data_IF_015112025347
#
_entry.id   IF_015112025347
#
_cell.length_a   1.000
_cell.length_b   1.000
_cell.length_c   1.000
_cell.angle_alpha   90.00
_cell.angle_beta   90.00
_cell.angle_gamma   90.00
#
_symmetry.space_group_name_H-M   'P 1'
#
loop_
_entity.id
_entity.type
_entity.pdbx_description
1 polymer ?
#
# COMPACT_ATOMS: atom_id res chain seq x y z
N UNK A 1 19.95 12.42 -16.18
CA UNK A 1 20.23 13.25 -14.91
C UNK A 1 20.23 12.58 -13.76
N UNK A 2 21.12 11.97 -13.10
CA UNK A 2 20.78 11.48 -11.51
C UNK A 2 20.05 12.22 -10.57
N UNK A 3 20.38 11.76 -9.33
CA UNK A 3 20.58 12.43 -8.02
C UNK A 3 21.54 12.94 -7.77
N UNK A 4 21.83 14.06 -7.52
CA UNK A 4 22.50 15.30 -6.89
C UNK A 4 22.45 15.88 -5.89
N UNK A 5 23.22 15.57 -4.98
CA UNK A 5 23.38 15.83 -3.54
C UNK A 5 24.76 16.42 -2.68
N UNK A 6 24.58 17.61 -2.68
CA UNK A 6 25.83 18.53 -2.14
C UNK A 6 25.93 18.43 -0.74
N UNK A 7 27.25 17.65 -0.26
CA UNK A 7 27.40 17.50 1.55
C UNK A 7 26.76 18.59 2.25
N UNK A 8 26.39 18.71 3.56
CA UNK A 8 26.12 19.35 4.51
C UNK A 8 27.14 21.00 4.60
N UNK A 9 28.09 21.10 4.08
CA UNK A 9 28.78 21.93 4.08
C UNK A 9 28.51 23.41 2.71
N UNK A 10 27.47 22.81 2.19
CA UNK A 10 27.19 23.81 0.93
C UNK A 10 25.94 24.54 1.50
N UNK A 11 26.14 25.82 2.10
CA UNK A 11 24.99 26.68 2.61
C UNK A 11 25.20 27.79 1.26
N UNK A 12 23.87 28.70 1.85
CA UNK A 12 24.16 29.78 0.33
C UNK A 12 24.73 30.91 0.64
N UNK A 13 25.33 31.17 2.21
CA UNK A 13 26.63 32.05 1.93
C UNK A 13 27.79 31.59 1.95
N UNK A 14 28.07 30.28 1.29
CA UNK A 14 29.21 30.04 0.95
C UNK A 14 29.67 29.61 -0.21
N UNK A 15 28.31 29.17 -0.98
CA UNK A 15 28.48 29.66 -2.36
C UNK A 15 28.77 30.69 -2.60
N UNK A 16 27.66 31.51 -2.41
CA UNK A 16 27.98 33.04 -2.34
C UNK A 16 28.70 33.52 -2.08
N UNK A 17 29.95 33.04 -1.32
CA UNK A 17 31.15 33.79 -0.88
C UNK A 17 32.46 33.00 -2.30
N UNK A 18 32.24 32.54 -2.80
CA UNK A 18 32.90 31.83 -3.99
C UNK A 18 33.90 30.92 -3.20
N UNK A 19 33.29 30.10 -2.08
CA UNK A 19 34.20 29.33 -1.64
C UNK A 19 33.69 27.88 -1.91
N UNK A 20 34.69 26.79 -2.21
CA UNK A 20 34.06 25.76 -2.17
C UNK A 20 33.36 24.66 -1.68
N UNK A 21 31.99 24.74 -2.26
CA UNK A 21 31.15 23.52 -1.61
C UNK A 21 31.74 22.26 -1.93
N UNK A 22 31.57 21.32 -0.76
CA UNK A 22 31.90 20.10 -0.82
C UNK A 22 31.63 19.53 -2.17
N UNK A 23 32.24 18.37 -3.07
CA UNK A 23 32.70 17.90 -4.62
C UNK A 23 30.96 17.45 -4.56
N UNK A 24 29.65 17.69 -5.13
CA UNK A 24 28.56 17.34 -5.41
C UNK A 24 28.49 15.47 -5.09
N UNK A 25 27.76 14.71 -5.09
CA UNK A 25 27.56 13.23 -4.86
C UNK A 25 26.36 13.12 -6.00
N UNK A 26 26.81 12.42 -7.06
CA UNK A 26 25.54 11.86 -8.24
C UNK A 26 25.57 10.11 -7.89
N UNK A 27 24.17 9.95 -8.11
CA UNK A 27 23.37 8.50 -7.83
C UNK A 27 22.57 8.07 -8.77
N UNK A 28 22.22 6.82 -8.73
CA UNK A 28 20.91 6.54 -9.58
C UNK A 28 21.18 6.94 -11.03
N UNK A 29 21.70 7.24 -11.41
CA UNK A 29 21.60 7.86 -13.04
C UNK A 29 21.31 6.83 -13.52
N UNK A 30 20.52 7.57 -14.66
CA UNK A 30 19.92 6.91 -15.67
C UNK A 30 18.67 5.87 -14.61
N UNK A 31 18.35 5.66 -14.09
CA UNK A 31 17.53 4.98 -12.61
C UNK A 31 16.18 5.83 -12.27
N UNK A 32 16.42 7.23 -12.61
CA UNK A 32 15.00 8.26 -11.49
C UNK A 32 13.94 7.92 -12.69
N UNK A 33 12.77 7.35 -11.68
CA UNK A 33 11.54 7.17 -12.55
C UNK A 33 10.57 8.20 -12.77
N UNK A 34 10.43 8.75 -11.31
CA UNK A 34 9.70 9.72 -11.00
C UNK A 34 10.09 10.98 -9.54
N UNK A 35 9.76 12.15 -9.53
CA UNK A 35 9.99 12.81 -8.44
C UNK A 35 9.15 13.94 -8.68
N UNK A 36 8.66 13.71 -6.98
CA UNK A 36 7.39 14.72 -6.42
C UNK A 36 7.67 15.15 -4.93
N UNK A 37 7.16 16.04 -4.62
CA UNK A 37 7.36 16.90 -3.46
C UNK A 37 6.19 16.24 -2.12
N UNK A 38 6.40 15.89 -1.61
CA UNK A 38 5.73 15.15 -0.02
C UNK A 38 5.43 16.68 0.74
N UNK A 39 4.61 17.52 0.50
CA UNK A 39 3.86 18.91 0.96
C UNK A 39 3.93 18.31 2.38
N UNK A 40 4.52 19.08 4.23
CA UNK A 40 4.12 19.25 5.17
C UNK A 40 3.30 20.11 5.83
N UNK A 41 2.61 20.10 6.83
CA UNK A 41 2.30 21.72 7.71
C UNK A 41 3.75 22.80 7.64
N UNK A 42 4.73 22.63 7.73
CA UNK A 42 5.69 23.35 7.62
C UNK A 42 6.86 23.37 6.62
N UNK A 43 6.71 22.10 6.55
CA UNK A 43 8.25 21.45 5.76
C UNK A 43 7.59 20.64 4.46
N UNK A 44 8.62 20.55 3.06
CA UNK A 44 8.35 19.90 2.23
C UNK A 44 9.25 19.20 2.14
N UNK A 45 9.21 17.76 2.07
CA UNK A 45 10.55 16.74 1.39
C UNK A 45 10.02 16.51 -0.28
N UNK A 46 11.60 16.65 -0.77
CA UNK A 46 11.54 16.15 -2.07
C UNK A 46 12.10 15.01 -1.76
N UNK A 47 11.46 14.00 -3.26
CA UNK A 47 11.36 12.41 -3.14
C UNK A 47 11.99 12.27 -4.88
N UNK A 48 12.99 11.06 -4.94
CA UNK A 48 12.95 10.96 -6.03
C UNK A 48 12.23 8.81 -5.82
N UNK A 49 11.48 9.03 -7.17
CA UNK A 49 11.06 7.09 -7.32
C UNK A 49 12.40 6.87 -8.17
N UNK A 50 13.03 5.75 -7.72
CA UNK A 50 14.31 5.55 -8.72
C UNK A 50 13.85 3.62 -8.40
N UNK A 51 14.57 3.18 -9.65
CA UNK A 51 15.08 1.59 -9.97
C UNK A 51 16.54 1.44 -8.88
N UNK A 52 16.49 0.64 -8.24
CA UNK A 52 17.66 0.13 -6.99
C UNK A 52 19.29 -1.05 -7.83
N UNK A 53 18.27 -1.52 -8.52
CA UNK A 53 18.83 -2.43 -9.51
C UNK A 53 17.68 -3.87 -9.34
N UNK A 54 17.38 -3.96 -8.30
CA UNK A 54 16.61 -5.16 -7.66
C UNK A 54 14.63 -4.63 -7.66
N UNK A 55 14.57 -3.69 -7.37
CA UNK A 55 13.01 -2.63 -6.83
C UNK A 55 12.82 -1.48 -7.10
N UNK A 56 11.67 -1.36 -7.44
CA UNK A 56 11.38 0.31 -7.36
C UNK A 56 11.21 0.56 -5.44
N UNK A 57 12.16 1.89 -5.54
CA UNK A 57 12.10 2.59 -4.29
C UNK A 57 12.06 4.19 -4.31
N UNK A 58 12.12 4.48 -3.10
CA UNK A 58 11.98 6.40 -2.79
C UNK A 58 13.74 6.38 -2.24
N UNK A 59 13.85 7.70 -2.68
CA UNK A 59 15.19 7.94 -1.97
C UNK A 59 14.42 10.41 -1.96
N UNK A 60 14.92 10.50 -0.77
CA UNK A 60 14.91 11.83 -0.18
C UNK A 60 16.31 12.90 -0.89
N UNK A 61 15.91 13.27 -1.60
CA UNK A 61 17.06 14.41 -2.29
C UNK A 61 17.10 15.86 -1.66
N UNK A 62 16.65 16.17 -1.23
CA UNK A 62 16.05 17.78 -0.65
C UNK A 62 15.19 17.46 0.69
N UNK A 63 15.18 18.40 1.41
CA UNK A 63 14.00 19.17 2.18
C UNK A 63 13.97 20.63 2.97
N UNK A 64 12.72 21.06 3.09
CA UNK A 64 13.09 22.35 3.50
C UNK A 64 13.10 22.68 4.96
N UNK A 65 12.93 21.68 5.73
CA UNK A 65 13.13 21.39 6.92
C UNK A 65 14.74 21.79 7.74
N UNK A 66 16.17 21.32 6.44
CA UNK A 66 17.14 21.35 7.07
C UNK A 66 17.98 22.69 5.75
N UNK A 67 17.51 23.22 5.23
CA UNK A 67 17.65 23.85 4.11
C UNK A 67 18.52 23.69 3.31
N UNK A 68 18.49 22.55 2.72
CA UNK A 68 19.15 21.60 1.83
C UNK A 68 19.57 22.16 0.63
N UNK A 69 20.88 23.28 0.19
CA UNK A 69 20.58 23.76 -0.87
C UNK A 69 22.09 23.19 -2.11
N UNK A 70 21.64 23.02 -3.39
CA UNK A 70 22.16 22.61 -4.57
C UNK A 70 22.12 21.41 -4.21
N UNK A 71 21.00 20.50 -3.88
CA UNK A 71 20.52 19.15 -4.20
C UNK A 71 19.44 19.21 -4.99
N UNK A 72 19.62 18.66 -6.42
CA UNK A 72 19.06 18.48 -7.80
C UNK A 72 18.42 16.98 -7.92
N UNK A 73 17.35 16.33 -8.40
CA UNK A 73 16.90 15.21 -9.10
C UNK A 73 16.40 15.52 -10.34
N UNK A 74 16.80 14.72 -11.08
CA UNK A 74 15.80 14.43 -12.52
C UNK A 74 15.22 13.64 -12.97
N UNK A 75 14.31 13.38 -13.35
CA UNK A 75 13.68 11.70 -14.41
C UNK A 75 14.31 11.77 -15.49
N UNK A 76 15.52 10.48 -15.36
CA UNK A 76 16.17 10.00 -16.36
C UNK A 76 16.29 8.37 -16.53
N UNK A 77 15.41 7.75 -16.20
CA UNK A 77 14.93 6.48 -16.10
C UNK A 77 15.30 6.16 -17.80
N UNK A 78 16.56 5.33 -18.37
CA UNK A 78 16.40 4.60 -19.37
C UNK A 78 15.40 3.80 -19.93
N UNK A 79 15.09 3.38 -21.37
CA UNK A 79 14.14 2.30 -21.34
C UNK A 79 14.05 0.85 -20.78
N UNK A 80 15.23 1.11 -20.68
CA UNK A 80 15.75 -0.53 -20.28
C UNK A 80 15.13 -0.55 -18.72
N UNK A 81 15.97 0.35 -17.99
CA UNK A 81 15.17 0.49 -16.33
C UNK A 81 13.75 0.69 -16.24
N UNK A 82 13.09 1.40 -17.03
CA UNK A 82 11.67 1.52 -16.67
C UNK A 82 10.46 0.04 -17.32
N UNK A 83 11.29 -0.44 -18.08
CA UNK A 83 10.84 -2.17 -18.78
C UNK A 83 11.05 -2.67 -17.07
N UNK A 84 12.19 -2.75 -16.82
CA UNK A 84 12.85 -3.83 -15.90
C UNK A 84 11.64 -3.36 -14.33
N UNK A 85 11.70 -1.78 -14.00
CA UNK A 85 10.49 -1.74 -13.13
C UNK A 85 9.49 -1.83 -12.77
N UNK A 86 8.73 -1.90 -14.48
CA UNK A 86 7.32 -2.12 -14.65
C UNK A 86 6.95 -3.69 -14.46
N UNK A 87 8.07 -4.40 -15.37
CA UNK A 87 8.09 -5.66 -14.57
C UNK A 87 8.23 -6.26 -13.51
N UNK A 88 8.99 -5.41 -12.33
CA UNK A 88 9.03 -6.21 -11.23
C UNK A 88 7.71 -5.56 -10.40
N UNK A 89 6.46 -4.63 -10.92
CA UNK A 89 5.40 -3.87 -10.02
C UNK A 89 4.29 -4.79 -10.69
N UNK A 90 4.60 -5.64 -12.07
CA UNK A 90 3.54 -6.33 -12.38
C UNK A 90 3.19 -7.50 -11.50
N UNK A 91 4.77 -8.17 -11.58
CA UNK A 91 5.05 -9.12 -10.18
C UNK A 91 4.67 -9.29 -8.77
N UNK A 92 4.78 -7.99 -8.36
CA UNK A 92 4.50 -7.52 -7.03
C UNK A 92 2.80 -7.73 -7.25
N UNK A 93 2.37 -6.78 -8.04
CA UNK A 93 0.66 -6.73 -7.90
C UNK A 93 -0.11 -8.01 -8.04
N UNK A 94 0.46 -8.84 -8.72
CA UNK A 94 -0.86 -9.96 -8.80
C UNK A 94 -1.04 -10.77 -7.25
N UNK A 95 0.38 -10.99 -6.49
CA UNK A 95 -0.21 -12.38 -5.41
C UNK A 95 -1.35 -10.83 -4.62
N UNK A 96 -0.87 -9.62 -4.73
CA UNK A 96 -1.68 -8.88 -3.60
C UNK A 96 -3.18 -8.72 -3.97
N UNK A 97 -3.66 -8.33 -5.44
CA UNK A 97 -4.99 -9.06 -5.98
C UNK A 97 -5.39 -9.73 -5.67
N UNK A 98 -4.95 -10.57 -5.64
CA UNK A 98 -5.62 -11.91 -5.34
C UNK A 98 -5.43 -12.40 -3.91
N UNK A 99 -4.73 -11.73 -3.10
CA UNK A 99 -5.18 -12.08 -1.22
C UNK A 99 -6.22 -10.85 -1.42
N UNK A 100 -6.30 -10.14 -1.85
CA UNK A 100 -7.33 -8.67 -1.39
C UNK A 100 -8.64 -9.62 -1.91
N UNK A 101 -8.96 -9.75 -3.39
CA UNK A 101 -9.94 -11.26 -3.79
C UNK A 101 -10.29 -11.91 -2.62
N UNK A 102 -9.52 -12.38 -2.46
CA UNK A 102 -9.56 -14.01 -1.44
C UNK A 102 -9.94 -13.37 -0.24
N UNK A 103 -9.69 -12.31 0.98
CA UNK A 103 -9.88 -12.03 1.68
C UNK A 103 -11.48 -11.02 1.58
N UNK A 104 -11.70 -10.38 0.58
CA UNK A 104 -13.09 -9.65 0.22
C UNK A 104 -13.64 -10.94 0.14
N UNK A 105 -13.71 -11.85 -0.59
CA UNK A 105 -14.87 -13.43 -0.71
C UNK A 105 -15.00 -13.99 0.28
N UNK A 106 -13.83 -14.31 1.71
CA UNK A 106 -14.07 -14.65 2.62
C UNK A 106 -14.62 -13.83 3.87
N UNK A 107 -15.05 -12.64 3.32
CA UNK A 107 -15.50 -10.98 4.19
C UNK A 107 -17.14 -11.91 4.60
N UNK A 108 -17.65 -11.36 6.16
CA UNK A 108 -18.67 -11.52 6.13
C UNK A 108 -19.26 -10.14 5.51
N UNK A 109 -20.50 -11.00 4.83
CA UNK A 109 -21.55 -9.87 4.01
C UNK A 109 -22.76 -9.98 4.27
N UNK A 110 -23.88 -9.24 4.51
CA UNK A 110 -25.27 -9.60 4.42
C UNK A 110 -25.96 -10.01 3.15
N UNK A 111 -26.49 -11.68 3.86
CA UNK A 111 -26.91 -12.34 2.76
C UNK A 111 -26.10 -13.47 2.66
N UNK A 112 -24.67 -13.44 3.10
CA UNK A 112 -23.98 -14.91 3.05
C UNK A 112 -24.27 -15.63 4.26
N UNK A 113 -24.13 -16.90 3.86
CA UNK A 113 -23.98 -18.27 4.81
C UNK A 113 -22.65 -17.78 5.52
N UNK A 114 -22.94 -18.19 7.00
CA UNK A 114 -21.63 -18.20 7.33
C UNK A 114 -21.14 -19.32 8.64
N UNK A 115 -20.53 -19.97 9.58
CA UNK A 115 -20.42 -20.37 10.72
C UNK A 115 -19.48 -19.61 11.59
N UNK A 116 -20.18 -19.94 12.82
CA UNK A 116 -19.31 -19.38 14.29
C UNK A 116 -18.22 -19.83 14.59
N UNK A 117 -16.70 -19.50 14.53
CA UNK A 117 -15.75 -20.28 14.96
C UNK A 117 -15.51 -19.82 16.59
N UNK A 118 -16.47 -19.57 16.96
CA UNK A 118 -16.56 -19.73 18.57
C UNK A 118 -16.09 -21.12 19.48
N UNK A 119 -15.21 -21.01 20.10
CA UNK A 119 -14.88 -22.05 20.83
C UNK A 119 -15.54 -22.32 21.97
N UNK A 120 -16.29 -21.63 22.82
CA UNK A 120 -17.21 -21.29 24.27
C UNK A 120 -18.67 -20.81 23.89
N UNK A 121 -19.22 -20.93 24.80
CA UNK A 121 -20.65 -20.71 25.09
C UNK A 121 -21.74 -20.99 23.59
N UNK A 122 -22.80 -20.27 23.53
CA UNK A 122 -23.89 -20.96 23.29
C UNK A 122 -23.81 -21.07 21.43
N UNK A 123 -22.91 -20.37 21.15
CA UNK A 123 -22.77 -20.16 19.70
C UNK A 123 -21.59 -21.22 19.02
N UNK A 124 -21.01 -21.83 19.94
CA UNK A 124 -20.33 -22.75 18.83
C UNK A 124 -21.52 -23.48 17.39
N UNK A 125 -20.55 -23.67 16.91
CA UNK A 125 -20.63 -24.55 16.03
C UNK A 125 -21.96 -23.56 14.91
N UNK A 126 -22.44 -22.83 15.43
CA UNK A 126 -23.71 -22.11 14.92
C UNK A 126 -23.69 -21.63 13.42
N UNK A 127 -23.98 -22.42 12.20
CA UNK A 127 -24.82 -21.49 10.99
C UNK A 127 -25.95 -20.91 11.15
N UNK A 128 -25.77 -19.50 10.16
CA UNK A 128 -26.77 -19.22 9.84
C UNK A 128 -26.75 -18.02 8.45
N UNK A 129 -27.61 -16.93 8.13
CA UNK A 129 -27.33 -16.15 7.03
C UNK A 129 -27.26 -14.98 8.03
N UNK A 130 -26.29 -14.01 7.41
CA UNK A 130 -25.79 -12.76 7.97
C UNK A 130 -27.30 -11.86 7.58
N UNK A 131 -27.40 -11.18 8.58
CA UNK A 131 -28.71 -10.32 8.43
C UNK A 131 -28.49 -9.06 8.74
N UNK A 132 -26.98 -8.61 9.66
CA UNK A 132 -26.75 -7.37 9.77
C UNK A 132 -25.30 -7.13 10.24
N UNK A 133 -24.32 -6.17 10.03
CA UNK A 133 -23.25 -5.83 9.97
C UNK A 133 -23.16 -4.61 10.89
N UNK A 134 -22.32 -4.20 11.74
CA UNK A 134 -21.86 -2.99 12.37
C UNK A 134 -21.26 -2.76 13.74
N UNK A 135 -21.05 -1.43 13.80
CA UNK A 135 -19.91 -1.34 14.95
C UNK A 135 -20.05 -2.04 15.70
N UNK A 136 -19.38 -2.99 16.59
CA UNK A 136 -19.08 -2.98 17.92
C UNK A 136 -18.95 -2.45 19.01
N UNK A 137 -20.08 -1.63 20.03
CA UNK A 137 -19.72 -1.14 20.87
C UNK A 137 -18.92 -1.38 22.37
N UNK A 138 -18.81 -2.89 22.31
CA UNK A 138 -18.08 -3.62 23.02
C UNK A 138 -16.52 -3.66 22.43
N UNK A 139 -16.29 -3.12 21.03
CA UNK A 139 -14.59 -3.51 20.70
C UNK A 139 -13.93 -1.91 21.56
N UNK A 140 -12.60 -2.41 21.53
CA UNK A 140 -11.76 -1.41 21.84
C UNK A 140 -11.06 -1.21 20.44
N UNK A 141 -11.77 -0.15 20.05
CA UNK A 141 -11.41 0.40 18.50
C UNK A 141 -12.44 0.15 17.36
N UNK A 142 -11.84 -0.03 16.40
CA UNK A 142 -13.06 -0.02 15.21
C UNK A 142 -13.55 -1.88 14.63
N UNK A 143 -13.75 -2.20 15.94
CA UNK A 143 -14.63 -4.28 15.69
C UNK A 143 -15.54 -3.57 15.09
N UNK A 144 -16.21 -5.00 14.33
CA UNK A 144 -17.41 -5.04 13.36
C UNK A 144 -17.96 -6.28 14.28
N UNK A 145 -19.17 -6.29 14.23
CA UNK A 145 -20.09 -7.42 14.77
C UNK A 145 -20.99 -7.73 13.61
N UNK A 146 -21.25 -9.43 13.82
CA UNK A 146 -22.26 -9.53 12.47
C UNK A 146 -23.19 -10.57 13.45
N UNK A 147 -24.80 -10.02 12.59
CA UNK A 147 -26.06 -10.59 13.46
C UNK A 147 -25.92 -11.58 12.23
N UNK A 148 -26.03 -13.09 13.33
CA UNK A 148 -26.53 -14.09 12.28
C UNK A 148 -27.57 -14.74 12.39
N UNK A 149 -28.91 -14.78 11.31
CA UNK A 149 -29.63 -15.59 12.00
C UNK A 149 -29.52 -17.09 11.44
N UNK A 150 -29.70 -17.82 12.21
CA UNK A 150 -29.87 -19.74 12.74
C UNK A 150 -31.45 -19.90 12.12
N UNK A 151 -31.11 -21.30 11.56
CA UNK A 151 -32.73 -21.52 10.56
C UNK A 151 -33.25 -22.11 11.90
N UNK A 152 -34.62 -21.99 11.36
CA UNK A 152 -35.80 -22.34 12.47
C UNK A 152 -35.32 -21.27 13.72
N UNK A 153 -34.54 -20.06 13.97
CA UNK A 153 -34.75 -19.17 14.77
C UNK A 153 -35.06 -17.60 14.15
N UNK A 154 -36.09 -16.87 14.38
CA UNK A 154 -36.41 -15.44 14.92
C UNK A 154 -35.53 -14.55 15.03
N UNK A 155 -34.49 -15.23 16.02
CA UNK A 155 -33.52 -14.08 16.73
C UNK A 155 -32.39 -13.98 15.70
N UNK A 156 -31.49 -12.80 15.64
CA UNK A 156 -29.89 -12.69 15.75
C UNK A 156 -29.25 -12.97 16.66
N UNK A 157 -27.92 -13.84 16.46
CA UNK A 157 -26.76 -13.95 17.25
C UNK A 157 -25.69 -13.15 16.82
N UNK A 158 -25.32 -12.57 17.31
CA UNK A 158 -24.36 -11.67 17.39
C UNK A 158 -22.86 -12.15 17.73
N UNK A 159 -22.12 -11.79 16.77
CA UNK A 159 -20.66 -12.52 16.98
C UNK A 159 -20.19 -11.01 16.30
N UNK A 160 -18.07 -11.17 16.99
CA UNK A 160 -17.48 -10.60 16.49
C UNK A 160 -17.01 -10.75 14.79
N UNK A 161 -17.09 -10.21 13.77
CA UNK A 161 -16.96 -10.25 12.49
C UNK A 161 -15.22 -11.53 12.15
N UNK A 162 -14.62 -11.45 12.85
CA UNK A 162 -13.42 -12.47 12.42
C UNK A 162 -13.86 -13.76 13.86
N UNK A 163 -14.98 -13.58 14.33
CA UNK A 163 -14.74 -15.26 14.79
C UNK A 163 -16.25 -15.73 13.95
N UNK A 164 -16.36 -15.57 13.11
CA UNK A 164 -17.03 -15.81 11.73
C UNK A 164 -16.49 -16.41 10.61
N UNK A 165 -16.61 -17.38 9.57
CA UNK A 165 -16.42 -17.74 8.28
C UNK A 165 -17.34 -18.04 7.50
N UNK A 166 -17.01 -17.87 6.41
CA UNK A 166 -18.08 -18.24 4.68
C UNK A 166 -17.94 -19.13 5.08
N UNK A 167 -19.00 -20.07 4.99
CA UNK A 167 -19.01 -21.55 4.17
C UNK A 167 -19.15 -21.18 2.91
N UNK A 168 -19.39 -20.72 2.15
CA UNK A 168 -19.83 -20.85 0.44
C UNK A 168 -18.93 -19.37 0.06
N UNK A 169 -17.51 -19.16 -0.17
CA UNK A 169 -17.04 -17.81 -0.42
C UNK A 169 -17.01 -17.96 -2.17
N UNK A 170 -17.29 -17.04 -2.90
CA UNK A 170 -17.03 -17.23 -4.07
C UNK A 170 -16.01 -17.13 -4.69
N UNK A 171 -15.58 -18.19 -5.57
CA UNK A 171 -14.43 -18.59 -6.28
C UNK A 171 -13.73 -17.06 -6.95
N UNK A 172 -12.31 -17.38 -6.67
CA UNK A 172 -11.64 -15.62 -7.01
C UNK A 172 -11.36 -16.71 -8.59
N UNK A 173 -11.40 -15.83 -9.09
CA UNK A 173 -10.67 -15.72 -10.45
C UNK A 173 -9.30 -15.40 -10.64
N UNK A 174 -8.46 -16.30 -10.39
CA UNK A 174 -7.03 -15.78 -10.16
C UNK A 174 -6.64 -15.64 -11.30
N UNK A 175 -7.05 -16.11 -12.80
CA UNK A 175 -6.61 -16.08 -13.96
C UNK A 175 -6.73 -14.78 -14.87
N UNK A 176 -8.13 -14.36 -14.38
CA UNK A 176 -8.18 -13.07 -14.62
C UNK A 176 -7.64 -11.82 -14.11
N UNK A 177 -7.35 -11.91 -12.55
CA UNK A 177 -6.04 -11.22 -11.95
C UNK A 177 -5.28 -11.06 -12.26
N UNK A 178 -4.20 -12.28 -12.67
CA UNK A 178 -3.03 -12.36 -13.66
C UNK A 178 -2.99 -11.37 -14.51
N UNK A 179 -4.00 -11.26 -15.52
CA UNK A 179 -4.03 -11.03 -16.71
C UNK A 179 -3.80 -9.69 -16.59
N UNK A 180 -4.79 -9.10 -15.55
CA UNK A 180 -4.90 -7.61 -15.27
C UNK A 180 -3.47 -7.32 -15.11
N UNK A 181 -2.88 -8.11 -14.10
CA UNK A 181 -1.74 -7.46 -13.12
C UNK A 181 -0.45 -7.51 -14.55
N UNK A 182 -0.64 -8.61 -15.06
CA UNK A 182 0.50 -8.67 -16.78
C UNK A 182 0.25 -7.35 -17.65
N UNK A 183 -0.90 -6.88 -17.44
CA UNK A 183 -0.93 -6.20 -18.28
C UNK A 183 -0.66 -4.34 -17.60
N UNK A 184 -1.11 -4.44 -16.40
CA UNK A 184 -1.03 -3.07 -15.32
C UNK A 184 0.12 -2.04 -15.90
N UNK A 185 -0.33 -0.81 -15.79
CA UNK A 185 0.93 0.36 -15.90
C UNK A 185 0.54 1.14 -14.54
N UNK A 186 1.23 1.37 -13.95
CA UNK A 186 0.87 2.43 -12.75
C UNK A 186 0.50 3.98 -13.28
N UNK A 187 -0.53 4.69 -12.95
CA UNK A 187 -0.53 6.17 -13.07
C UNK A 187 0.68 6.72 -13.20
N UNK A 188 1.33 6.67 -11.96
CA UNK A 188 2.66 7.33 -11.44
C UNK A 188 3.66 5.93 -10.81
N UNK A 189 5.04 6.19 -10.82
CA UNK A 189 5.53 5.46 -10.10
C UNK A 189 5.57 5.41 -8.41
N UNK A 190 5.26 6.93 -8.07
CA UNK A 190 4.32 6.79 -6.55
C UNK A 190 3.54 5.94 -6.35
N UNK A 191 2.63 6.16 -7.78
CA UNK A 191 1.06 5.10 -7.28
C UNK A 191 1.46 3.45 -7.43
N UNK A 192 2.24 3.50 -7.67
CA UNK A 192 2.96 2.06 -8.19
C UNK A 192 3.37 1.42 -6.69
N UNK A 193 3.87 2.19 -6.31
CA UNK A 193 4.76 1.83 -4.65
C UNK A 193 2.98 2.13 -3.27
N UNK A 194 2.38 2.98 -4.10
CA UNK A 194 1.11 2.72 -2.82
C UNK A 194 0.38 2.09 -3.12
N UNK A 195 0.18 1.46 -4.08
CA UNK A 195 -0.58 0.26 -4.55
C UNK A 195 0.23 -1.04 -3.81
N UNK A 196 1.34 -1.22 -3.72
CA UNK A 196 2.10 -2.58 -3.25
C UNK A 196 2.00 -2.35 -1.56
N UNK A 197 1.97 -0.99 -0.85
CA UNK A 197 2.05 -0.69 0.17
C UNK A 197 0.97 -0.38 1.19
N UNK A 198 -0.50 -0.91 0.52
CA UNK A 198 -1.64 -1.16 0.86
C UNK A 198 -1.47 -2.57 1.74
N UNK A 199 -0.87 -3.03 1.96
CA UNK A 199 -1.10 -4.63 2.58
C UNK A 199 -1.65 -3.96 4.43
N UNK A 200 -2.87 -4.20 4.28
CA UNK A 200 -3.74 -4.15 5.25
C UNK A 200 -4.28 -2.90 5.83
N UNK A 201 -5.02 -2.38 4.93
CA UNK A 201 -6.79 -1.89 5.50
C UNK A 201 -7.85 -2.48 4.77
N UNK A 202 -7.39 -3.67 5.56
CA UNK A 202 -9.18 -4.68 5.87
C UNK A 202 -9.12 -4.74 7.29
N UNK A 203 -9.48 -3.78 8.28
CA UNK A 203 -9.93 -3.90 9.59
C UNK A 203 -10.98 -3.27 9.41
#
# INVERSE_FOLDING_TARGET
MSITVCGPACTTEIKNSGRGCGDPQSSHVGAVLETYERNGYDDSDFIAVVWDGEQVTTREYASTRGWTYHNAASVDATPQVREAALAWYRRQLAPQLIERARARSRAPRVGRRVRSLTRRGKNIGVTGEVRWIGPDRYARGTGERVGIQPAGEDGLRFLPAGSVEVLDPEPVDEQTLHAYAAAARPDTWRCALDDLTDRAVAS
#
